data_IF_808317076612
#
_entry.id   IF_808317076612
#
_cell.length_a   1.000
_cell.length_b   1.000
_cell.length_c   1.000
_cell.angle_alpha   90.00
_cell.angle_beta   90.00
_cell.angle_gamma   90.00
#
_symmetry.space_group_name_H-M   'P 1'
#
loop_
_entity.id
_entity.type
_entity.pdbx_description
1 polymer ?
#
# COMPACT_ATOMS: atom_id res chain seq x y z
N UNK A 1 -20.60 -17.70 10.57
CA UNK A 1 -18.92 -18.61 11.04
C UNK A 1 -18.79 -18.11 12.21
N UNK A 2 -18.04 -16.86 12.76
CA UNK A 2 -17.55 -17.43 14.11
C UNK A 2 -18.20 -17.84 15.56
N UNK A 3 -19.41 -17.54 15.48
CA UNK A 3 -20.40 -18.02 16.32
C UNK A 3 -20.05 -19.76 15.89
N UNK A 4 -20.36 -20.25 14.92
CA UNK A 4 -20.25 -21.70 14.30
C UNK A 4 -18.85 -22.42 14.35
N UNK A 5 -17.61 -21.92 14.43
CA UNK A 5 -16.52 -22.05 14.91
C UNK A 5 -16.41 -22.74 16.57
N UNK A 6 -16.73 -21.81 16.92
CA UNK A 6 -16.90 -21.34 18.70
C UNK A 6 -17.87 -22.97 18.81
N UNK A 7 -18.92 -22.77 18.79
CA UNK A 7 -19.88 -23.96 19.00
C UNK A 7 -18.93 -25.17 18.56
N UNK A 8 -18.61 -25.57 17.35
CA UNK A 8 -17.76 -26.91 17.14
C UNK A 8 -16.41 -26.94 17.46
N UNK A 9 -15.66 -25.99 18.79
CA UNK A 9 -14.85 -26.19 19.00
C UNK A 9 -13.59 -26.00 18.44
N UNK A 10 -13.44 -25.74 17.23
CA UNK A 10 -12.72 -26.17 16.23
C UNK A 10 -11.09 -25.63 16.91
N UNK A 11 -10.15 -26.03 16.53
CA UNK A 11 -8.31 -25.86 17.25
C UNK A 11 -8.14 -24.38 16.78
N UNK A 12 -8.77 -23.17 16.24
CA UNK A 12 -8.82 -22.08 15.77
C UNK A 12 -8.70 -20.88 16.25
N UNK A 13 -7.88 -20.11 17.18
CA UNK A 13 -8.27 -18.76 17.64
C UNK A 13 -8.46 -17.55 16.61
N UNK A 14 -9.82 -17.65 16.24
CA UNK A 14 -10.68 -16.26 15.95
C UNK A 14 -10.84 -14.82 16.80
N UNK A 15 -10.04 -14.10 15.80
CA UNK A 15 -10.63 -12.66 15.99
C UNK A 15 -11.39 -11.71 15.07
N UNK A 16 -11.52 -10.21 15.64
CA UNK A 16 -12.88 -9.39 14.76
C UNK A 16 -11.95 -8.74 14.75
N UNK A 17 -12.00 -7.78 13.86
CA UNK A 17 -10.94 -6.21 13.67
C UNK A 17 -12.53 -5.44 13.47
N UNK A 18 -12.83 -4.01 13.72
CA UNK A 18 -13.82 -3.11 13.06
C UNK A 18 -12.99 -2.44 12.17
N UNK A 19 -13.13 -2.68 10.80
CA UNK A 19 -12.57 -1.77 10.24
C UNK A 19 -12.63 -0.43 9.86
N UNK A 20 -11.66 0.35 10.04
CA UNK A 20 -12.58 1.51 10.06
C UNK A 20 -12.21 2.63 9.23
N UNK A 21 -13.25 3.52 8.42
CA UNK A 21 -13.37 4.51 7.42
C UNK A 21 -14.48 4.32 6.90
N UNK A 22 -16.11 4.20 7.51
CA UNK A 22 -17.22 4.65 7.67
C UNK A 22 -17.60 6.04 7.45
N UNK A 23 -18.39 6.39 6.50
CA UNK A 23 -18.72 7.99 6.26
C UNK A 23 -19.00 8.34 7.72
N UNK A 24 -19.74 7.52 8.68
CA UNK A 24 -20.34 8.11 9.98
C UNK A 24 -18.62 7.73 10.88
N UNK A 25 -17.81 8.83 11.37
CA UNK A 25 -16.60 8.51 12.48
C UNK A 25 -17.77 8.27 13.61
N UNK A 26 -18.55 9.11 14.15
CA UNK A 26 -19.17 9.14 15.04
C UNK A 26 -19.98 7.73 15.90
N UNK A 27 -20.76 7.18 14.95
CA UNK A 27 -21.21 5.73 14.36
C UNK A 27 -20.26 4.82 15.23
N UNK A 28 -18.99 5.07 14.12
CA UNK A 28 -17.84 3.78 14.00
C UNK A 28 -17.23 3.93 15.91
N UNK A 29 -16.30 5.32 16.20
CA UNK A 29 -16.51 5.46 17.52
C UNK A 29 -17.66 4.80 18.74
N UNK A 30 -18.72 4.72 18.33
CA UNK A 30 -20.05 4.21 19.13
C UNK A 30 -20.23 3.10 19.28
N UNK A 31 -19.97 2.10 18.40
CA UNK A 31 -19.94 0.82 18.38
C UNK A 31 -18.48 0.11 18.80
N UNK A 32 -17.45 0.82 18.56
CA UNK A 32 -16.18 0.34 18.99
C UNK A 32 -15.91 0.66 20.57
N UNK A 33 -16.64 1.51 21.02
CA UNK A 33 -16.71 1.78 22.67
C UNK A 33 -17.23 0.88 23.25
N UNK A 34 -18.33 0.98 22.66
CA UNK A 34 -19.60 0.08 23.25
C UNK A 34 -18.90 -1.00 23.10
N UNK A 35 -18.36 -2.16 21.97
CA UNK A 35 -17.78 -3.19 22.31
C UNK A 35 -16.60 -3.47 23.36
N UNK A 36 -15.83 -2.36 23.09
CA UNK A 36 -14.30 -2.13 24.36
C UNK A 36 -15.28 -2.64 25.75
N UNK A 37 -15.89 -1.54 26.00
CA UNK A 37 -16.67 -1.59 27.24
C UNK A 37 -17.57 -2.71 27.63
N UNK A 38 -18.27 -3.35 27.09
CA UNK A 38 -18.78 -4.53 27.18
C UNK A 38 -17.53 -5.52 27.29
N UNK A 39 -16.28 -5.83 26.69
CA UNK A 39 -15.50 -6.73 26.87
C UNK A 39 -14.61 -6.24 28.16
N UNK A 40 -14.57 -5.38 29.04
CA UNK A 40 -14.05 -4.70 30.14
C UNK A 40 -15.07 -4.95 31.16
N UNK A 41 -16.09 -4.65 31.40
CA UNK A 41 -17.21 -4.86 32.21
C UNK A 41 -17.42 -6.18 32.48
N UNK A 42 -17.56 -7.20 31.49
CA UNK A 42 -18.09 -8.59 31.57
C UNK A 42 -16.48 -8.96 31.63
N UNK A 43 -15.67 -9.05 31.32
CA UNK A 43 -14.40 -9.27 31.59
C UNK A 43 -14.27 -10.71 30.54
N UNK A 44 -15.09 -10.38 29.53
CA UNK A 44 -15.83 -11.72 28.77
C UNK A 44 -15.77 -10.90 27.06
N UNK A 45 -14.84 -10.96 25.68
CA UNK A 45 -14.43 -10.79 24.71
C UNK A 45 -15.77 -11.82 23.98
N UNK A 46 -16.71 -12.86 24.31
CA UNK A 46 -17.90 -13.95 23.85
C UNK A 46 -18.81 -12.89 24.11
N UNK A 47 -19.13 -12.30 25.01
CA UNK A 47 -20.32 -11.34 25.48
C UNK A 47 -19.88 -10.31 24.19
N UNK A 48 -18.87 -9.40 24.30
CA UNK A 48 -18.80 -8.22 23.42
C UNK A 48 -18.99 -8.59 21.72
N UNK A 49 -18.76 -10.43 21.85
CA UNK A 49 -19.20 -10.50 20.47
C UNK A 49 -20.10 -10.49 19.73
N UNK A 50 -20.81 -11.28 20.78
CA UNK A 50 -22.59 -11.11 21.03
C UNK A 50 -23.89 -10.13 20.95
N UNK A 51 -22.79 -8.77 21.53
CA UNK A 51 -23.79 -7.67 21.21
C UNK A 51 -23.39 -7.14 19.71
N UNK A 52 -22.63 -7.51 19.15
CA UNK A 52 -22.53 -7.27 17.55
C UNK A 52 -23.35 -8.04 17.16
N UNK A 53 -23.40 -9.13 17.16
CA UNK A 53 -24.39 -9.97 16.31
C UNK A 53 -25.53 -9.43 16.73
N UNK A 54 -25.90 -9.27 17.90
CA UNK A 54 -26.86 -9.26 18.24
C UNK A 54 -28.00 -7.03 17.72
N UNK A 55 -26.67 -6.43 17.02
CA UNK A 55 -26.76 -5.43 16.66
C UNK A 55 -27.06 -5.49 15.13
N UNK A 56 -26.54 -6.39 14.38
CA UNK A 56 -26.66 -7.04 12.82
C UNK A 56 -27.60 -7.83 13.19
N UNK A 57 -28.24 -8.40 14.29
CA UNK A 57 -29.52 -9.30 13.32
C UNK A 57 -30.97 -7.93 14.07
N UNK A 58 -30.30 -6.97 14.42
CA UNK A 58 -31.79 -5.86 14.34
C UNK A 58 -32.32 -6.00 13.32
N UNK A 59 -34.03 -6.34 13.21
CA UNK A 59 -34.55 -6.01 11.63
C UNK A 59 -34.72 -5.30 11.48
N UNK A 60 -34.05 -4.21 10.59
CA UNK A 60 -34.62 -2.87 10.05
C UNK A 60 -33.41 -2.75 8.47
N UNK A 61 -33.95 -2.53 7.45
CA UNK A 61 -33.52 -2.38 5.96
C UNK A 61 -32.54 -1.03 5.82
N UNK A 62 -32.33 -0.33 7.71
CA UNK A 62 -32.08 0.58 7.38
C UNK A 62 -30.46 1.31 7.77
N UNK A 63 -29.84 2.50 8.04
CA UNK A 63 -28.31 2.48 8.41
C UNK A 63 -28.45 2.79 9.84
N UNK A 64 -27.96 1.77 10.28
CA UNK A 64 -27.38 1.23 11.69
C UNK A 64 -27.35 3.18 12.51
N UNK A 65 -28.22 3.38 13.44
CA UNK A 65 -28.06 4.51 13.95
C UNK A 65 -27.60 4.59 15.83
N UNK A 66 -26.92 5.88 16.24
CA UNK A 66 -26.72 5.97 17.79
C UNK A 66 -27.74 5.31 18.49
N UNK A 67 -29.01 5.59 18.57
CA UNK A 67 -30.09 5.55 19.87
C UNK A 67 -29.89 3.92 19.10
N UNK A 68 -29.69 2.76 18.33
CA UNK A 68 -29.81 1.63 18.90
C UNK A 68 -28.99 0.90 19.53
N UNK A 69 -27.68 1.75 18.96
CA UNK A 69 -26.25 0.94 19.75
C UNK A 69 -26.47 1.59 21.72
N UNK A 70 -27.16 2.43 21.68
CA UNK A 70 -27.43 3.33 23.22
C UNK A 70 -28.49 2.39 23.66
N UNK A 71 -29.59 1.60 23.07
CA UNK A 71 -30.64 0.98 23.69
C UNK A 71 -30.03 -0.68 23.38
N UNK A 72 -29.21 -1.27 22.73
CA UNK A 72 -28.09 -2.66 23.28
C UNK A 72 -27.40 -2.18 24.27
N UNK A 73 -26.66 -1.02 24.26
CA UNK A 73 -25.58 -0.95 25.28
C UNK A 73 -26.65 -1.29 26.88
N UNK A 74 -27.60 -0.54 26.74
CA UNK A 74 -28.31 -0.79 27.91
C UNK A 74 -28.52 -1.78 28.56
N UNK A 75 -28.77 -2.77 27.90
CA UNK A 75 -28.52 -4.68 28.97
C UNK A 75 -27.73 -4.57 29.27
N UNK A 76 -26.50 -4.30 28.39
CA UNK A 76 -25.10 -4.81 29.42
C UNK A 76 -24.30 -4.10 30.45
N UNK A 77 -24.63 -2.17 30.21
CA UNK A 77 -24.21 -1.41 31.37
C UNK A 77 -25.14 -1.55 32.67
N UNK A 78 -24.14 -1.36 33.37
CA UNK A 78 -24.36 -1.32 34.95
C UNK A 78 -25.26 0.08 35.10
N UNK A 79 -26.09 -0.13 36.57
CA UNK A 79 -27.61 1.11 36.35
C UNK A 79 -26.69 1.72 36.91
N UNK A 80 -25.71 2.69 36.91
CA UNK A 80 -25.11 4.06 36.69
C UNK A 80 -24.34 4.50 35.71
N UNK A 81 -24.01 3.79 34.67
CA UNK A 81 -22.90 4.44 33.69
C UNK A 81 -23.79 5.45 33.03
N UNK A 82 -23.17 6.70 32.15
CA UNK A 82 -23.53 7.36 31.86
C UNK A 82 -23.11 6.92 30.01
N UNK A 83 -24.04 6.74 29.59
CA UNK A 83 -23.81 5.78 27.97
C UNK A 83 -23.46 6.72 26.59
N UNK A 84 -24.03 8.15 26.98
CA UNK A 84 -23.84 8.81 25.96
C UNK A 84 -22.21 9.34 26.48
N UNK A 85 -21.37 9.10 27.51
CA UNK A 85 -20.39 9.37 27.83
C UNK A 85 -19.33 8.24 26.85
N UNK A 86 -19.59 6.71 27.50
CA UNK A 86 -19.20 5.63 26.93
C UNK A 86 -19.12 5.78 25.54
N UNK A 87 -20.02 6.21 24.73
CA UNK A 87 -20.37 6.46 23.15
C UNK A 87 -19.53 7.49 22.83
N UNK A 88 -18.95 8.15 23.32
CA UNK A 88 -18.54 9.53 22.97
C UNK A 88 -17.41 9.50 21.96
N UNK A 89 -16.85 10.34 21.42
CA UNK A 89 -15.64 10.01 20.43
C UNK A 89 -14.59 9.93 21.41
N UNK A 90 -14.36 10.81 22.76
CA UNK A 90 -13.54 11.29 23.53
C UNK A 90 -12.91 10.33 24.23
N UNK A 91 -14.45 9.33 24.46
CA UNK A 91 -14.46 7.84 25.15
C UNK A 91 -13.62 7.21 25.61
N UNK A 92 -12.91 6.93 26.52
CA UNK A 92 -11.68 6.10 27.56
C UNK A 92 -11.84 4.94 26.83
N UNK A 93 -12.93 4.46 26.61
CA UNK A 93 -13.14 3.38 25.57
C UNK A 93 -13.26 2.70 23.94
N UNK A 94 -12.96 4.15 23.75
CA UNK A 94 -12.81 4.51 22.18
C UNK A 94 -10.96 3.92 22.13
N UNK A 95 -10.64 3.69 22.25
CA UNK A 95 -9.05 2.82 22.46
C UNK A 95 -8.84 1.87 21.20
N UNK A 96 -7.70 1.74 20.42
CA UNK A 96 -7.47 0.81 19.53
C UNK A 96 -8.07 1.43 18.43
N UNK A 97 -8.33 2.38 18.17
CA UNK A 97 -8.75 3.14 16.62
C UNK A 97 -7.43 3.01 15.55
N UNK A 98 -6.21 4.20 16.28
CA UNK A 98 -5.03 4.39 15.21
C UNK A 98 -4.55 2.99 14.85
N UNK A 99 -4.65 1.87 15.64
CA UNK A 99 -3.88 0.74 15.62
C UNK A 99 -4.50 0.10 14.42
N UNK A 100 -6.04 -0.27 14.65
CA UNK A 100 -6.56 -0.55 14.02
C UNK A 100 -6.42 0.24 12.45
N UNK A 101 -6.21 1.27 12.08
CA UNK A 101 -5.94 1.63 10.81
C UNK A 101 -5.22 1.56 10.39
N UNK A 102 -3.85 1.70 11.28
CA UNK A 102 -2.43 0.95 10.87
C UNK A 102 -2.84 -0.27 10.57
N UNK A 103 -3.47 -1.27 11.08
CA UNK A 103 -2.87 -2.47 10.78
C UNK A 103 -3.75 -2.59 9.35
N UNK A 104 -5.34 -1.93 8.97
CA UNK A 104 -5.81 -2.10 7.62
C UNK A 104 -5.24 -1.50 6.76
N UNK A 105 -4.07 -0.57 7.50
CA UNK A 105 -3.30 0.07 5.98
C UNK A 105 -2.25 -0.98 5.33
N UNK A 106 -1.42 -1.49 6.71
CA UNK A 106 -0.69 -2.60 6.39
C UNK A 106 -0.93 -4.03 5.33
N UNK A 107 -2.39 -4.09 5.47
CA UNK A 107 -3.06 -4.93 4.96
C UNK A 107 -3.26 -4.51 3.65
N UNK A 108 -3.15 -3.43 3.55
CA UNK A 108 -3.50 -2.87 2.10
C UNK A 108 -4.52 -2.74 0.64
N UNK A 109 -5.20 -3.52 1.80
CA UNK A 109 -6.85 -3.22 1.26
C UNK A 109 -7.94 -2.38 1.39
N UNK A 110 -8.47 -2.17 0.79
CA UNK A 110 -9.77 -1.62 0.85
C UNK A 110 -10.91 -2.35 0.36
N UNK A 111 -11.11 -3.22 0.35
CA UNK A 111 -12.46 -4.03 0.37
C UNK A 111 -12.71 -4.97 1.70
N UNK A 112 -13.67 -4.39 1.97
CA UNK A 112 -14.07 -4.99 3.20
C UNK A 112 -16.01 -5.73 3.26
N UNK A 113 -16.31 -6.68 3.28
CA UNK A 113 -15.29 -7.51 4.70
C UNK A 113 -14.10 -8.58 4.38
N UNK A 114 -13.06 -8.19 5.01
CA UNK A 114 -12.13 -9.26 4.20
C UNK A 114 -11.94 -10.59 5.78
N UNK A 115 -11.19 -11.65 5.18
CA UNK A 115 -11.29 -12.56 6.43
C UNK A 115 -9.83 -13.37 6.08
N UNK A 116 -8.80 -13.17 7.07
CA UNK A 116 -7.56 -13.48 6.93
C UNK A 116 -7.49 -14.52 7.67
N UNK A 117 -6.27 -16.04 7.15
CA UNK A 117 -6.05 -16.98 7.88
C UNK A 117 -4.73 -16.44 7.98
N UNK A 118 -3.88 -17.05 9.15
CA UNK A 118 -2.71 -16.96 9.48
C UNK A 118 -2.09 -15.97 8.73
N UNK A 119 -2.79 -14.88 8.63
CA UNK A 119 -1.88 -13.50 7.48
C UNK A 119 -2.32 -13.91 5.91
N UNK A 120 -3.00 -14.36 5.43
CA UNK A 120 -3.36 -14.70 3.85
C UNK A 120 -4.65 -14.25 3.94
N UNK A 121 -4.72 -13.10 2.92
CA UNK A 121 -6.48 -13.04 2.68
C UNK A 121 -7.03 -14.01 2.01
N UNK A 122 -7.80 -14.53 2.76
CA UNK A 122 -8.90 -15.78 1.98
C UNK A 122 -9.28 -14.60 0.34
N UNK A 123 -8.83 -15.60 -0.83
CA UNK A 123 -9.02 -14.76 -2.43
C UNK A 123 -10.10 -15.35 -2.63
N UNK A 124 -10.85 -14.46 -3.33
CA UNK A 124 -12.32 -14.98 -4.39
C UNK A 124 -11.62 -15.29 -5.51
N UNK A 125 -11.52 -16.89 -5.66
CA UNK A 125 -11.18 -17.76 -6.59
C UNK A 125 -12.23 -17.53 -7.48
N UNK A 126 -13.32 -16.98 -7.52
CA UNK A 126 -14.52 -16.50 -8.63
C UNK A 126 -15.35 -15.81 -8.55
N UNK A 127 -16.46 -15.31 -9.61
CA UNK A 127 -17.25 -13.74 -9.88
C UNK A 127 -17.75 -13.78 -8.83
N UNK A 128 -18.29 -14.74 -7.37
CA UNK A 128 -18.74 -14.19 -6.30
C UNK A 128 -17.99 -14.03 -5.45
N UNK A 129 -17.79 -13.22 -4.49
CA UNK A 129 -16.55 -12.89 -3.17
C UNK A 129 -17.15 -13.88 -2.46
N UNK A 130 -16.13 -14.45 -1.75
CA UNK A 130 -15.98 -15.59 -0.57
C UNK A 130 -16.61 -15.43 -0.08
N UNK A 131 -17.30 -14.00 0.36
CA UNK A 131 -18.04 -13.67 1.56
C UNK A 131 -19.22 -13.27 1.04
N UNK A 132 -19.64 -13.75 0.49
CA UNK A 132 -21.29 -13.35 -0.12
C UNK A 132 -22.22 -14.87 0.34
N UNK A 133 -21.89 -15.46 0.73
CA UNK A 133 -22.64 -16.55 1.44
C UNK A 133 -21.55 -17.73 2.74
N UNK A 134 -22.43 -18.24 3.81
CA UNK A 134 -21.39 -18.57 4.81
C UNK A 134 -20.74 -19.78 4.26
N UNK A 135 -21.64 -20.26 3.56
CA UNK A 135 -20.84 -22.00 2.78
C UNK A 135 -19.77 -22.22 1.83
N UNK A 136 -19.69 -20.71 1.11
CA UNK A 136 -18.54 -20.79 0.38
C UNK A 136 -17.30 -20.13 1.65
N UNK A 137 -18.01 -19.42 2.24
CA UNK A 137 -16.42 -19.18 3.29
C UNK A 137 -15.86 -20.36 3.94
N UNK A 138 -17.29 -20.84 4.51
CA UNK A 138 -16.85 -22.89 5.78
C UNK A 138 -15.92 -23.25 4.58
N UNK A 139 -16.21 -23.26 3.18
CA UNK A 139 -15.50 -24.56 2.46
C UNK A 139 -13.98 -23.72 2.17
N UNK A 140 -14.00 -22.79 2.04
CA UNK A 140 -12.68 -21.72 1.64
C UNK A 140 -11.64 -21.60 2.88
N UNK A 141 -12.05 -21.61 4.05
CA UNK A 141 -11.57 -21.76 5.41
C UNK A 141 -11.22 -22.92 5.71
N UNK A 142 -12.14 -24.31 5.42
CA UNK A 142 -11.80 -25.04 5.38
C UNK A 142 -10.26 -25.81 4.32
N UNK A 143 -10.65 -25.14 3.99
CA UNK A 143 -9.55 -25.66 2.36
C UNK A 143 -8.12 -24.83 2.90
N UNK A 144 -8.32 -23.63 3.55
CA UNK A 144 -6.96 -23.01 4.04
C UNK A 144 -6.61 -23.87 4.66
N UNK A 145 -7.09 -24.19 5.78
CA UNK A 145 -6.89 -24.75 7.18
C UNK A 145 -6.01 -25.94 7.14
N UNK A 146 -6.79 -26.82 6.04
CA UNK A 146 -6.40 -27.96 5.43
C UNK A 146 -4.59 -27.85 5.13
N UNK A 147 -4.51 -26.68 4.07
CA UNK A 147 -2.98 -26.28 3.26
C UNK A 147 -2.52 -25.67 4.38
N UNK A 148 -2.73 -25.01 5.48
CA UNK A 148 -1.70 -24.28 6.34
C UNK A 148 -1.07 -25.66 7.48
N UNK A 149 -2.38 -26.29 8.15
CA UNK A 149 -2.44 -28.10 8.95
C UNK A 149 -1.09 -29.01 8.30
N UNK A 150 -1.21 -28.84 6.62
CA UNK A 150 -0.18 -29.39 6.35
C UNK A 150 0.87 -29.29 6.10
N UNK A 151 1.47 -27.67 6.04
CA UNK A 151 2.43 -26.83 6.25
C UNK A 151 3.00 -27.08 7.56
N UNK A 152 2.29 -27.10 8.62
CA UNK A 152 2.79 -27.29 10.06
C UNK A 152 3.20 -28.65 10.09
N UNK A 153 2.85 -29.51 10.22
CA UNK A 153 2.84 -31.10 9.81
C UNK A 153 4.20 -31.59 9.26
N UNK A 154 4.50 -30.89 8.07
CA UNK A 154 5.71 -31.12 7.41
C UNK A 154 7.02 -30.51 7.91
N UNK A 155 6.66 -29.22 8.78
CA UNK A 155 7.92 -28.91 9.87
C UNK A 155 7.59 -29.59 11.24
N UNK A 156 7.37 -30.12 11.32
CA UNK A 156 7.59 -31.11 12.44
C UNK A 156 8.05 -32.06 12.60
N UNK A 157 7.54 -32.84 11.27
CA UNK A 157 8.62 -33.99 10.75
C UNK A 157 9.82 -33.73 10.26
N UNK A 158 10.28 -32.62 10.11
CA UNK A 158 11.85 -32.29 9.35
C UNK A 158 12.06 -31.66 10.84
N UNK A 159 11.88 -31.79 11.67
CA UNK A 159 12.25 -31.10 13.58
C UNK A 159 12.42 -29.94 13.15
N UNK A 160 11.90 -28.87 12.63
CA UNK A 160 11.88 -27.10 12.36
C UNK A 160 11.20 -27.26 13.39
N UNK A 161 10.20 -27.34 13.98
CA UNK A 161 8.94 -27.55 14.77
C UNK A 161 9.06 -28.15 15.98
N UNK A 162 9.59 -27.70 17.49
CA UNK A 162 8.93 -28.77 18.42
C UNK A 162 8.17 -28.10 19.48
N UNK A 163 8.28 -29.29 20.79
CA UNK A 163 7.21 -28.94 21.96
C UNK A 163 7.55 -27.47 22.13
N UNK A 164 9.34 -27.29 22.48
CA UNK A 164 9.73 -26.23 23.22
C UNK A 164 9.26 -24.52 22.39
N UNK A 165 9.13 -24.84 21.02
CA UNK A 165 8.41 -23.47 20.37
C UNK A 165 7.17 -23.45 20.43
N UNK A 166 6.88 -21.57 20.27
CA UNK A 166 5.78 -21.36 19.62
C UNK A 166 5.47 -21.15 18.26
N UNK A 167 4.18 -22.21 18.36
CA UNK A 167 3.89 -21.83 16.87
C UNK A 167 3.82 -20.94 15.94
N UNK A 168 3.34 -19.75 16.88
CA UNK A 168 3.18 -18.73 16.23
C UNK A 168 4.32 -17.81 16.00
N UNK A 169 5.14 -17.53 16.49
CA UNK A 169 6.24 -17.58 16.82
C UNK A 169 7.00 -17.66 15.32
N UNK A 170 6.85 -19.49 15.16
CA UNK A 170 7.61 -20.16 14.28
C UNK A 170 6.71 -19.82 12.68
N UNK A 171 5.63 -19.47 12.66
CA UNK A 171 4.78 -18.96 11.72
C UNK A 171 5.49 -17.56 11.22
N UNK A 172 5.61 -16.74 12.29
CA UNK A 172 6.37 -14.81 12.20
C UNK A 172 7.42 -15.53 11.30
N UNK A 173 8.56 -15.97 11.84
CA UNK A 173 9.73 -16.34 11.12
C UNK A 173 9.55 -16.50 9.91
N UNK A 174 8.50 -17.03 8.90
CA UNK A 174 8.95 -17.50 7.49
C UNK A 174 8.91 -16.68 6.86
N UNK A 175 9.68 -17.23 5.73
CA UNK A 175 10.37 -15.87 4.62
C UNK A 175 9.27 -15.43 3.93
N UNK A 176 7.82 -15.89 3.81
CA UNK A 176 7.05 -15.26 3.06
C UNK A 176 5.63 -14.49 4.14
N UNK A 177 6.07 -14.45 5.14
CA UNK A 177 5.77 -13.39 6.07
C UNK A 177 5.67 -11.78 6.09
N UNK A 178 5.38 -11.16 5.32
CA UNK A 178 6.08 -9.38 4.93
C UNK A 178 5.21 -8.60 5.99
N UNK A 179 6.12 -7.80 6.51
CA UNK A 179 5.10 -6.85 7.20
C UNK A 179 3.89 -5.91 6.88
N UNK A 180 4.08 -6.04 5.38
CA UNK A 180 2.95 -4.78 4.73
C UNK A 180 2.89 -5.70 3.30
N UNK A 181 1.63 -5.64 3.30
CA UNK A 181 0.99 -6.24 1.81
C UNK A 181 0.78 -5.14 0.89
N UNK A 182 1.20 -5.17 0.40
CA UNK A 182 1.06 -4.05 -1.43
C UNK A 182 0.59 -5.06 -2.14
N UNK A 183 -0.64 -4.74 -2.99
CA UNK A 183 -1.53 -5.33 -3.83
C UNK A 183 -0.83 -5.68 -5.28
N UNK A 184 -0.13 -4.06 -5.42
CA UNK A 184 0.52 -3.75 -6.56
C UNK A 184 1.85 -4.10 -7.13
N UNK A 185 2.16 -4.73 -5.99
CA UNK A 185 3.64 -5.99 -6.08
C UNK A 185 3.24 -7.42 -5.87
N UNK A 186 2.24 -7.59 -4.94
CA UNK A 186 1.70 -9.15 -4.60
C UNK A 186 0.57 -9.59 -4.92
N UNK A 187 -0.27 -8.19 -6.06
CA UNK A 187 -1.31 -8.78 -6.38
C UNK A 187 -1.55 -10.66 -7.36
N UNK A 188 -2.63 -11.01 -7.33
CA UNK A 188 -2.72 -11.88 -8.45
C UNK A 188 -2.64 -11.54 -9.90
N UNK A 189 -3.56 -10.01 -10.03
CA UNK A 189 -3.47 -9.45 -11.22
C UNK A 189 -2.18 -9.90 -12.11
N UNK A 190 -2.28 -10.25 -13.83
CA UNK A 190 -1.04 -10.06 -14.45
C UNK A 190 0.10 -8.95 -14.45
N UNK A 191 1.21 -8.92 -13.93
CA UNK A 191 1.85 -8.47 -13.86
C UNK A 191 2.38 -8.00 -15.67
N UNK A 192 1.82 -6.86 -16.10
CA UNK A 192 2.84 -6.01 -17.19
C UNK A 192 4.44 -5.82 -17.46
N UNK A 193 4.57 -6.64 -18.25
CA UNK A 193 6.06 -6.70 -18.85
C UNK A 193 6.28 -5.84 -20.02
N UNK A 194 7.59 -4.83 -19.64
CA UNK A 194 8.16 -4.33 -20.91
C UNK A 194 9.10 -4.88 -21.69
N UNK A 195 8.83 -5.57 -23.26
CA UNK A 195 10.12 -6.38 -23.92
C UNK A 195 11.05 -5.40 -23.77
N UNK A 196 12.60 -5.45 -23.61
CA UNK A 196 13.13 -4.67 -23.45
C UNK A 196 14.43 -5.19 -24.79
N UNK A 197 14.15 -6.59 -25.67
CA UNK A 197 14.78 -7.10 -26.47
C UNK A 197 14.82 -6.88 -27.54
N UNK A 198 14.66 -5.75 -28.15
CA UNK A 198 14.38 -5.06 -29.48
C UNK A 198 15.37 -4.59 -30.12
N UNK A 199 15.80 -4.51 -30.73
CA UNK A 199 16.84 -3.80 -31.74
C UNK A 199 16.75 -2.13 -31.96
N UNK A 200 17.98 -1.60 -31.34
CA UNK A 200 18.05 -0.42 -31.11
C UNK A 200 18.24 0.59 -32.68
N UNK A 201 17.38 1.27 -33.14
CA UNK A 201 17.48 2.35 -33.88
C UNK A 201 18.67 3.04 -33.86
N UNK A 202 18.68 3.86 -34.59
CA UNK A 202 19.63 5.56 -34.01
C UNK A 202 19.09 6.58 -33.17
N UNK A 203 20.15 6.70 -32.45
CA UNK A 203 19.68 7.38 -31.67
C UNK A 203 19.18 8.78 -31.67
N UNK A 204 19.17 9.23 -32.74
CA UNK A 204 19.28 10.35 -33.93
C UNK A 204 17.40 10.42 -33.99
N UNK A 205 16.61 9.61 -33.69
CA UNK A 205 15.64 9.54 -33.94
C UNK A 205 14.81 10.49 -32.82
N UNK A 206 15.39 10.59 -31.64
CA UNK A 206 15.13 11.55 -30.51
C UNK A 206 15.47 13.09 -30.69
N UNK A 207 15.21 13.36 -31.72
CA UNK A 207 15.06 14.48 -31.73
C UNK A 207 13.81 15.54 -32.32
N UNK A 208 13.52 16.43 -31.89
CA UNK A 208 11.89 17.23 -31.82
C UNK A 208 11.64 17.21 -33.43
N UNK A 209 12.18 17.09 -34.35
CA UNK A 209 12.25 16.39 -35.99
C UNK A 209 11.64 15.14 -36.46
N UNK A 210 12.14 14.24 -35.56
CA UNK A 210 12.20 12.82 -36.41
C UNK A 210 11.40 12.07 -35.00
N UNK A 211 11.10 12.66 -33.75
CA UNK A 211 10.52 11.88 -32.88
C UNK A 211 9.48 11.25 -33.56
N UNK A 212 8.73 11.46 -34.41
CA UNK A 212 7.21 10.46 -34.93
C UNK A 212 7.53 9.21 -35.61
N UNK A 213 8.78 9.07 -36.08
CA UNK A 213 8.96 8.20 -36.76
C UNK A 213 9.31 7.22 -35.77
N UNK A 214 9.84 7.30 -34.14
CA UNK A 214 9.84 6.26 -33.63
C UNK A 214 8.27 5.43 -32.63
N UNK A 215 7.34 6.44 -33.41
CA UNK A 215 5.55 5.60 -33.34
C UNK A 215 5.63 5.06 -34.73
N UNK A 216 6.53 4.71 -35.62
CA UNK A 216 6.49 3.71 -36.76
C UNK A 216 7.30 2.33 -36.09
N UNK A 217 8.33 2.33 -35.26
CA UNK A 217 8.77 1.80 -34.82
C UNK A 217 7.64 0.35 -33.81
N UNK A 218 7.79 -0.90 -33.56
CA UNK A 218 7.40 -1.44 -32.75
C UNK A 218 7.84 -1.42 -31.00
N UNK A 219 6.76 -1.24 -30.68
CA UNK A 219 7.47 -1.36 -29.28
C UNK A 219 8.56 -1.42 -28.55
N UNK A 220 8.80 -2.87 -28.78
CA UNK A 220 10.14 -3.25 -28.15
C UNK A 220 11.46 -2.50 -28.59
N UNK A 221 11.32 -2.46 -29.95
CA UNK A 221 12.94 -1.56 -30.78
C UNK A 221 12.17 0.11 -30.42
N UNK A 222 11.37 0.41 -30.16
CA UNK A 222 11.36 2.20 -29.26
C UNK A 222 11.89 2.26 -28.42
N UNK A 223 11.34 1.15 -27.41
CA UNK A 223 12.06 0.99 -26.33
C UNK A 223 13.49 0.34 -26.42
N UNK A 224 13.98 -0.01 -26.79
CA UNK A 224 15.66 -0.43 -27.11
C UNK A 224 16.09 0.66 -27.40
N UNK A 225 15.50 1.65 -28.19
CA UNK A 225 16.26 3.05 -29.02
C UNK A 225 16.41 3.78 -27.72
N UNK A 226 15.37 3.76 -27.08
CA UNK A 226 15.23 4.68 -26.04
C UNK A 226 16.50 4.67 -24.36
N UNK A 227 16.86 3.31 -23.84
CA UNK A 227 17.42 2.72 -23.52
C UNK A 227 18.85 3.77 -22.96
N UNK A 228 19.86 3.69 -24.28
CA UNK A 228 21.01 4.57 -24.27
C UNK A 228 20.60 6.21 -23.64
N UNK A 229 19.67 6.83 -24.30
CA UNK A 229 19.33 8.41 -24.11
C UNK A 229 19.05 8.45 -22.19
N UNK A 230 18.11 7.21 -22.02
CA UNK A 230 17.99 7.01 -19.80
C UNK A 230 19.38 7.66 -18.90
N UNK A 231 19.26 9.14 -18.66
CA UNK A 231 20.46 9.21 -17.80
C UNK A 231 19.86 8.72 -16.30
N UNK A 232 20.63 8.33 -15.55
CA UNK A 232 20.08 7.42 -14.36
C UNK A 232 21.20 8.16 -13.03
N UNK A 233 20.65 8.03 -12.08
CA UNK A 233 20.48 8.25 -10.46
C UNK A 233 21.75 7.10 -10.35
N UNK A 234 23.11 7.33 -9.40
CA UNK A 234 23.32 6.53 -8.82
C UNK A 234 24.14 6.59 -7.17
N UNK A 235 24.63 5.83 -6.69
CA UNK A 235 25.19 6.53 -5.28
C UNK A 235 26.63 7.00 -5.30
N UNK A 236 26.59 7.71 -4.75
CA UNK A 236 28.31 8.66 -4.68
C UNK A 236 29.12 7.06 -4.03
N UNK A 237 30.59 7.49 -5.04
CA UNK A 237 31.17 6.53 -4.08
C UNK A 237 31.91 5.21 -5.27
N UNK A 238 33.07 4.08 -4.60
CA UNK A 238 33.12 3.22 -6.01
C UNK A 238 31.76 2.72 -6.39
N UNK A 239 31.58 2.25 -7.83
CA UNK A 239 30.65 2.20 -8.01
C UNK A 239 30.68 0.31 -8.11
N UNK A 240 29.51 -0.01 -6.82
CA UNK A 240 28.84 -1.21 -6.49
C UNK A 240 28.46 -1.60 -8.50
N UNK A 241 28.55 -2.99 -7.94
CA UNK A 241 28.15 -3.68 -9.29
C UNK A 241 26.61 -3.31 -10.04
N UNK A 242 26.14 -3.00 -10.52
CA UNK A 242 24.66 -2.63 -10.75
C UNK A 242 23.81 -3.71 -10.90
N UNK A 243 22.69 -4.61 -9.98
CA UNK A 243 21.85 -5.64 -10.11
C UNK A 243 19.94 -5.28 -10.54
N UNK A 244 20.12 -4.16 -10.43
CA UNK A 244 18.49 -3.65 -10.72
C UNK A 244 18.91 -1.95 -11.15
N UNK A 245 17.85 -1.78 -12.45
CA UNK A 245 17.47 -0.58 -12.58
C UNK A 245 16.04 -0.36 -11.96
N UNK A 246 15.65 0.54 -11.64
CA UNK A 246 14.24 1.28 -10.88
C UNK A 246 14.08 2.41 -12.08
N UNK A 247 12.83 2.76 -12.65
CA UNK A 247 11.91 3.58 -13.53
C UNK A 247 11.50 4.63 -12.80
N UNK A 248 11.19 5.87 -12.41
CA UNK A 248 10.32 6.47 -11.84
C UNK A 248 9.75 6.84 -12.86
N UNK A 249 7.77 6.75 -13.39
CA UNK A 249 7.46 7.84 -13.87
C UNK A 249 6.74 8.38 -13.63
N UNK A 250 6.28 9.71 -13.82
CA UNK A 250 5.07 10.55 -13.03
C UNK A 250 5.72 12.07 -12.97
N UNK A 251 4.22 13.15 -12.85
CA UNK A 251 4.98 14.50 -13.06
C UNK A 251 5.26 14.97 -11.21
N UNK A 252 6.02 15.41 -11.24
CA UNK A 252 6.69 16.02 -9.57
C UNK A 252 6.35 17.51 -9.60
N UNK A 253 5.30 17.74 -10.53
CA UNK A 253 4.00 18.49 -10.10
C UNK A 253 3.33 17.99 -8.98
N UNK A 254 2.79 17.14 -8.60
CA UNK A 254 2.17 15.62 -7.77
C UNK A 254 2.91 15.87 -6.60
N UNK A 255 2.82 15.92 -5.51
CA UNK A 255 2.91 15.67 -3.93
C UNK A 255 3.83 13.81 -4.14
N UNK A 256 2.61 12.97 -4.83
CA UNK A 256 2.55 11.75 -4.57
C UNK A 256 3.98 11.30 -5.47
N UNK A 257 4.16 11.88 -6.42
CA UNK A 257 4.91 11.46 -7.70
C UNK A 257 6.42 12.02 -7.01
N UNK A 258 6.77 13.21 -6.63
CA UNK A 258 7.82 13.58 -5.53
C UNK A 258 8.11 13.14 -4.34
N UNK A 259 7.20 12.48 -3.92
CA UNK A 259 7.43 11.56 -2.71
C UNK A 259 7.99 10.21 -3.19
N UNK A 260 7.40 9.58 -4.12
CA UNK A 260 8.08 8.72 -4.92
C UNK A 260 9.17 8.59 -5.85
N UNK A 261 9.81 9.45 -6.09
CA UNK A 261 11.27 9.82 -6.80
C UNK A 261 11.79 9.84 -5.77
N UNK A 262 11.60 10.56 -4.27
CA UNK A 262 12.11 10.52 -3.22
C UNK A 262 12.65 9.13 -2.17
N UNK A 263 11.53 8.33 -2.10
CA UNK A 263 11.72 7.51 -1.70
C UNK A 263 12.60 5.95 -1.98
N UNK A 264 12.45 6.42 -3.92
CA UNK A 264 13.52 5.59 -4.69
C UNK A 264 14.94 6.05 -4.79
N UNK A 265 14.97 7.32 -4.51
CA UNK A 265 16.47 7.98 -4.10
C UNK A 265 17.12 7.58 -3.06
N UNK A 266 16.25 7.35 -2.33
CA UNK A 266 16.43 7.04 -0.36
C UNK A 266 16.94 5.46 -0.43
N UNK A 267 15.71 4.48 -0.89
CA UNK A 267 15.85 2.97 -0.96
C UNK A 267 17.89 2.81 -1.72
N UNK A 268 17.49 3.41 -3.29
CA UNK A 268 18.77 3.68 -3.69
C UNK A 268 20.30 4.46 -3.24
N UNK A 269 20.21 4.81 -1.80
CA UNK A 269 21.37 5.14 -1.49
C UNK A 269 21.55 4.19 -0.47
N UNK A 270 20.66 3.77 0.48
CA UNK A 270 20.60 2.54 0.82
C UNK A 270 21.22 1.16 0.69
N UNK A 271 20.44 1.13 -0.31
CA UNK A 271 20.80 0.00 -1.16
C UNK A 271 22.36 0.30 -1.52
N UNK A 272 22.68 -1.04 -1.73
CA UNK A 272 24.11 -1.40 -2.64
C UNK A 272 23.63 -1.71 -4.50
N UNK A 273 23.77 -1.48 -5.29
CA UNK A 273 23.46 -1.96 -6.83
C UNK A 273 22.49 -1.68 -7.59
N UNK A 274 22.02 -0.47 -6.99
CA UNK A 274 20.42 0.03 -7.55
C UNK A 274 20.94 1.57 -8.24
N UNK A 275 20.36 1.76 -9.40
CA UNK A 275 20.37 3.17 -10.00
C UNK A 275 19.08 3.14 -10.83
N UNK A 276 19.06 4.49 -10.75
CA UNK A 276 17.26 5.01 -10.76
C UNK A 276 17.14 5.68 -11.87
N UNK A 277 16.47 5.40 -12.86
CA UNK A 277 15.92 7.07 -14.13
C UNK A 277 14.53 7.43 -13.56
N UNK A 278 14.39 8.74 -13.81
CA UNK A 278 13.09 9.62 -13.91
C UNK A 278 13.15 9.53 -14.92
N UNK A 279 11.47 9.49 -15.63
CA UNK A 279 10.99 9.75 -16.81
C UNK A 279 9.61 11.06 -16.57
N UNK A 280 9.42 11.55 -17.05
CA UNK A 280 8.79 12.45 -16.82
C UNK A 280 7.35 12.22 -17.72
N UNK A 281 6.19 12.21 -16.72
CA UNK A 281 4.75 12.00 -17.35
C UNK A 281 3.79 12.78 -16.47
N UNK A 282 4.16 13.72 -18.03
CA UNK A 282 3.03 15.26 -18.19
C UNK A 282 1.58 15.30 -18.88
N UNK A 283 0.44 15.35 -17.63
CA UNK A 283 -0.50 15.50 -18.66
C UNK A 283 -0.87 16.66 -19.36
N UNK A 284 -0.86 16.83 -20.61
CA UNK A 284 -0.74 17.59 -21.72
C UNK A 284 -1.33 19.24 -21.46
N UNK A 285 -1.62 19.59 -20.28
CA UNK A 285 -2.09 20.46 -20.09
C UNK A 285 -1.30 21.66 -20.02
N UNK A 286 -0.70 22.59 -21.09
CA UNK A 286 -0.27 23.65 -21.33
C UNK A 286 -0.59 25.16 -20.33
N UNK A 287 -1.06 24.61 -19.35
CA UNK A 287 -1.04 25.68 -18.44
C UNK A 287 -0.44 26.18 -16.83
N UNK A 288 0.33 24.73 -16.17
CA UNK A 288 0.94 24.01 -15.47
C UNK A 288 2.55 24.54 -15.47
N UNK A 289 3.18 24.81 -14.56
CA UNK A 289 4.77 24.98 -14.63
C UNK A 289 5.10 23.90 -14.37
N UNK A 290 5.93 23.30 -15.71
CA UNK A 290 6.55 22.34 -15.63
C UNK A 290 8.21 22.29 -14.70
N UNK A 291 8.94 23.52 -14.68
CA UNK A 291 9.81 23.78 -13.97
C UNK A 291 10.32 23.31 -13.39
N UNK A 292 10.17 22.32 -12.22
CA UNK A 292 10.70 21.11 -11.29
C UNK A 292 10.80 19.96 -12.37
N UNK A 293 10.03 19.11 -13.40
CA UNK A 293 10.77 18.54 -14.27
C UNK A 293 11.32 18.71 -14.87
N UNK A 294 11.67 19.56 -15.53
CA UNK A 294 12.64 20.76 -16.05
C UNK A 294 14.34 20.46 -15.74
N UNK A 295 14.19 20.51 -14.12
CA UNK A 295 14.82 21.03 -13.25
C UNK A 295 15.91 19.79 -12.86
N UNK A 296 15.00 18.54 -12.65
CA UNK A 296 15.26 17.35 -12.39
C UNK A 296 16.36 16.63 -13.87
N UNK A 297 15.56 16.91 -14.58
CA UNK A 297 16.10 16.18 -16.30
C UNK A 297 17.40 16.89 -16.50
N UNK A 298 17.27 18.70 -16.48
CA UNK A 298 18.72 19.39 -16.63
C UNK A 298 20.12 18.44 -15.57
N UNK A 299 19.52 18.22 -14.52
CA UNK A 299 20.40 17.71 -13.44
C UNK A 299 21.08 16.73 -13.26
N UNK A 300 20.05 15.77 -14.25
CA UNK A 300 20.48 14.24 -14.66
C UNK A 300 21.43 14.27 -16.01
N UNK A 301 21.78 15.35 -16.70
CA UNK A 301 22.11 15.47 -18.12
C UNK A 301 23.40 15.94 -18.13
N UNK A 302 23.65 17.45 -16.93
CA UNK A 302 24.54 18.31 -16.51
C UNK A 302 25.47 17.86 -15.71
N UNK A 303 25.17 17.50 -14.64
CA UNK A 303 25.45 16.91 -13.83
C UNK A 303 26.42 15.64 -13.36
N UNK A 304 27.31 15.63 -12.83
CA UNK A 304 27.86 14.17 -12.86
C UNK A 304 26.60 13.25 -11.60
N UNK A 305 26.21 11.98 -12.07
CA UNK A 305 25.41 11.16 -11.38
C UNK A 305 25.10 11.36 -9.86
N UNK A 306 25.89 11.48 -9.40
CA UNK A 306 26.10 11.02 -8.07
C UNK A 306 26.19 12.43 -7.08
N UNK A 307 26.67 13.70 -7.89
CA UNK A 307 25.98 15.08 -8.04
C UNK A 307 24.74 15.37 -8.23
N UNK A 308 23.99 14.88 -9.21
CA UNK A 308 22.79 15.44 -9.35
C UNK A 308 22.32 14.48 -8.43
N UNK A 309 22.32 13.43 -8.00
CA UNK A 309 21.40 12.78 -6.79
C UNK A 309 21.30 13.52 -5.43
N UNK A 310 23.09 13.83 -4.81
CA UNK A 310 22.67 14.88 -3.86
C UNK A 310 21.57 16.25 -4.14
N UNK A 311 22.13 16.70 -5.00
CA UNK A 311 20.85 17.72 -5.63
C UNK A 311 19.75 17.59 -5.53
N UNK A 312 19.20 16.88 -6.20
CA UNK A 312 18.05 16.32 -6.71
C UNK A 312 16.98 16.17 -5.13
N UNK A 313 18.09 14.94 -4.26
CA UNK A 313 17.68 14.38 -3.05
C UNK A 313 16.91 15.94 -1.95
N UNK A 314 18.12 17.14 -1.81
CA UNK A 314 18.06 17.90 -1.77
C UNK A 314 16.79 18.78 -2.20
N UNK A 315 16.21 19.00 -3.27
CA UNK A 315 15.44 19.63 -3.84
C UNK A 315 13.80 18.69 -3.87
N UNK A 316 14.33 17.88 -3.19
CA UNK A 316 12.79 16.97 -3.07
C UNK A 316 12.50 17.46 -1.32
N UNK A 317 13.70 17.27 -0.32
CA UNK A 317 13.53 17.56 0.96
C UNK A 317 13.04 18.76 0.84
N UNK A 318 13.39 20.08 -0.18
CA UNK A 318 12.25 20.76 0.31
C UNK A 318 11.31 21.30 -0.18
N UNK A 319 9.93 20.79 0.59
CA UNK A 319 8.00 21.08 0.25
C UNK A 319 8.09 22.35 0.12
N UNK A 320 8.49 23.45 1.00
CA UNK A 320 7.93 24.91 0.81
C UNK A 320 8.56 25.68 -0.56
N UNK A 321 9.49 25.37 -1.31
CA UNK A 321 10.18 25.51 -2.33
C UNK A 321 9.33 25.26 -3.48
N UNK A 322 8.89 24.27 -3.26
CA UNK A 322 7.67 23.51 -4.50
C UNK A 322 6.01 24.31 -4.43
N UNK A 323 5.88 24.63 -3.52
CA UNK A 323 4.56 25.16 -3.31
C UNK A 323 4.60 26.60 -3.27
N UNK A 324 5.76 27.42 -3.25
CA UNK A 324 5.81 28.75 -3.33
C UNK A 324 6.63 29.23 -5.16
N UNK A 325 6.71 27.93 -5.61
CA UNK A 325 7.71 27.86 -7.16
C UNK A 325 9.10 28.96 -6.82
N UNK A 326 9.45 28.67 -5.82
CA UNK A 326 10.79 30.34 -5.52
C UNK A 326 12.06 29.10 -5.58
N UNK A 327 12.26 28.01 -6.18
CA UNK A 327 13.70 26.91 -5.74
C UNK A 327 14.96 27.34 -6.08
N UNK A 328 15.78 27.63 -5.26
CA UNK A 328 17.17 27.58 -6.02
C UNK A 328 17.52 27.06 -6.70
N UNK A 329 17.54 27.04 -8.10
CA UNK A 329 17.93 26.49 -9.09
C UNK A 329 19.34 26.84 -9.11
N UNK A 330 20.25 25.77 -9.57
CA UNK A 330 21.50 26.07 -9.62
C UNK A 330 22.20 26.82 -11.19
N UNK A 331 23.02 27.92 -10.95
CA UNK A 331 23.15 28.47 -11.94
C UNK A 331 23.59 27.86 -13.41
N UNK A 332 24.63 26.50 -12.98
CA UNK A 332 24.74 25.68 -14.45
C UNK A 332 23.63 24.99 -14.99
N UNK A 333 22.43 24.88 -14.12
CA UNK A 333 21.54 24.10 -15.07
C UNK A 333 20.46 25.29 -16.23
N UNK A 334 20.64 26.44 -15.61
CA UNK A 334 19.59 27.85 -16.62
C UNK A 334 19.71 27.16 -17.99
N UNK A 335 21.02 27.07 -19.00
CA UNK A 335 21.16 26.96 -20.16
C UNK A 335 20.66 25.78 -20.78
N UNK A 336 20.69 24.49 -19.52
CA UNK A 336 20.27 23.13 -19.99
C UNK A 336 18.34 23.18 -19.83
N UNK A 337 17.52 24.41 -19.03
CA UNK A 337 16.23 23.82 -19.04
C UNK A 337 15.71 24.31 -19.73
N UNK A 338 15.60 25.03 -21.22
CA UNK A 338 15.24 25.33 -22.74
C UNK A 338 15.72 23.75 -23.61
N UNK A 339 16.32 23.10 -22.99
CA UNK A 339 16.80 21.97 -24.08
C UNK A 339 16.07 21.02 -24.00
N UNK A 340 15.61 20.85 -22.58
CA UNK A 340 14.45 19.69 -22.18
C UNK A 340 13.22 20.23 -22.45
N UNK A 341 12.42 21.28 -23.02
CA UNK A 341 11.16 21.84 -22.78
C UNK A 341 10.48 20.50 -23.94
N UNK A 342 10.92 20.34 -24.93
CA UNK A 342 10.66 19.32 -26.05
C UNK A 342 10.35 18.23 -25.67
N UNK A 343 11.06 17.53 -24.66
CA UNK A 343 11.62 16.37 -24.21
C UNK A 343 9.50 16.31 -23.34
N UNK A 344 10.05 17.06 -22.58
CA UNK A 344 8.66 17.39 -21.86
C UNK A 344 7.29 17.44 -22.92
N UNK A 345 7.48 18.14 -24.06
CA UNK A 345 6.13 18.20 -25.30
C UNK A 345 5.67 16.26 -25.83
N UNK A 346 7.30 16.01 -26.16
CA UNK A 346 7.15 14.41 -26.42
C UNK A 346 6.78 13.20 -25.29
N UNK A 347 6.45 13.70 -23.66
CA UNK A 347 5.97 12.90 -23.13
C UNK A 347 4.31 12.78 -23.21
N UNK A 348 3.79 14.03 -23.84
CA UNK A 348 2.08 14.29 -24.16
C UNK A 348 1.82 13.47 -25.06
#
# INVERSE_FOLDING_TARGET
LGETLLKHATPVRVGLMLAPGSEDRVLEAAVRSAFNYIAQERNSNKEAFYFISQLLNTPQEGKLDLNQVKKQLKKYASSGANLDDIISEDSEYNFGSQLAEEFVSKLGSNKYPQVLVNGVPLTDEGSTPVTSSVELLEESLVTALSRHTGRLQRAVFRGELSDADDAVEYLMKQAHIVPRLNRRVLGSESSQFLDLSGVASSSELFTEDKVHRMMHLTGRDALATALPILKYFTKGGKPDKITQTVWVVGDLNDKLARELLRNALTFMRESGGIRVAFIPNVDGSSSDDQSLNKVVLAALTTLEPAKATKYVALLLENEGCHERKDCDILPELVPALHKHEWALKAAR
#
